data_IF_768111475581
#
_entry.id   IF_768111475581
#
_cell.length_a   1.000
_cell.length_b   1.000
_cell.length_c   1.000
_cell.angle_alpha   90.00
_cell.angle_beta   90.00
_cell.angle_gamma   90.00
#
_symmetry.space_group_name_H-M   'P 1'
#
loop_
_entity.id
_entity.type
_entity.pdbx_description
1 polymer ?
#
# COMPACT_ATOMS: atom_id res chain seq x y z
N UNK A 1 -12.69 38.19 11.77
CA UNK A 1 -11.80 37.55 12.35
C UNK A 1 -12.06 36.10 13.14
N UNK A 2 -11.31 35.34 12.57
CA UNK A 2 -11.17 33.50 13.23
C UNK A 2 -11.07 33.57 14.52
N UNK A 3 -12.36 32.50 14.96
CA UNK A 3 -12.58 32.36 16.77
C UNK A 3 -11.21 32.19 17.30
N UNK A 4 -10.19 31.49 16.96
CA UNK A 4 -9.33 30.72 17.60
C UNK A 4 -8.01 32.12 17.35
N UNK A 5 -8.01 32.84 16.39
CA UNK A 5 -7.25 34.35 16.24
C UNK A 5 -7.48 34.89 17.47
N UNK A 6 -9.14 35.26 17.35
CA UNK A 6 -9.68 36.14 18.51
C UNK A 6 -9.46 35.52 20.04
N UNK A 7 -9.08 34.03 20.27
CA UNK A 7 -9.11 34.02 21.55
C UNK A 7 -7.52 33.70 22.28
N UNK A 8 -6.34 34.08 20.62
CA UNK A 8 -5.03 34.55 20.91
C UNK A 8 -4.77 36.02 21.55
N UNK A 9 -5.71 36.84 20.95
CA UNK A 9 -5.46 38.11 21.14
C UNK A 9 -6.51 38.65 22.58
N UNK A 10 -7.14 37.88 22.99
CA UNK A 10 -7.57 38.33 24.07
C UNK A 10 -7.05 37.42 24.97
N UNK A 11 -6.40 36.29 25.05
CA UNK A 11 -5.12 35.48 25.92
C UNK A 11 -3.99 36.50 25.54
N UNK A 12 -3.46 37.16 24.96
CA UNK A 12 -2.33 38.33 25.10
C UNK A 12 -2.68 39.05 25.50
N UNK A 13 -3.71 39.93 26.23
CA UNK A 13 -4.48 40.75 26.44
C UNK A 13 -4.39 40.32 27.85
N UNK A 14 -4.87 39.23 27.98
CA UNK A 14 -5.23 38.99 29.43
C UNK A 14 -3.79 38.52 30.32
N UNK A 15 -2.47 38.12 29.21
CA UNK A 15 -1.34 37.58 30.06
C UNK A 15 -0.55 39.35 29.98
N UNK A 16 -0.65 39.85 29.11
CA UNK A 16 -0.34 41.55 29.54
C UNK A 16 -0.38 41.98 30.72
N UNK A 17 -1.91 41.90 31.38
CA UNK A 17 -2.75 42.54 32.58
C UNK A 17 -1.82 41.55 33.92
N UNK A 18 -1.51 40.47 33.85
CA UNK A 18 -0.66 39.72 34.32
C UNK A 18 0.77 39.95 34.95
N UNK A 19 1.28 40.85 33.92
CA UNK A 19 2.65 41.18 33.79
C UNK A 19 2.37 42.94 34.54
N UNK A 20 1.31 43.51 34.44
CA UNK A 20 1.65 44.45 34.73
C UNK A 20 1.27 44.59 36.85
N UNK A 21 -0.14 43.94 36.37
CA UNK A 21 -0.57 43.74 37.92
C UNK A 21 -0.29 42.51 38.65
N UNK A 22 0.82 41.83 38.39
CA UNK A 22 1.14 40.70 39.09
C UNK A 22 0.19 39.84 39.53
N UNK A 23 0.53 38.49 40.64
CA UNK A 23 -0.24 37.50 40.69
C UNK A 23 -2.01 38.11 41.10
N UNK A 24 -2.01 39.14 41.86
CA UNK A 24 -3.20 39.39 42.11
C UNK A 24 -4.55 39.29 41.44
N UNK A 25 -4.26 39.20 40.32
CA UNK A 25 -5.23 39.02 39.36
C UNK A 25 -5.17 38.09 38.58
N UNK A 26 -4.70 36.64 39.03
CA UNK A 26 -4.74 35.01 38.74
C UNK A 26 -6.20 35.24 38.73
N UNK A 27 -7.12 35.04 39.60
CA UNK A 27 -8.17 34.91 39.84
C UNK A 27 -9.45 35.63 39.50
N UNK A 28 -9.19 36.77 38.55
CA UNK A 28 -10.17 37.51 37.52
C UNK A 28 -9.77 37.13 36.16
N UNK A 29 -9.05 35.90 35.79
CA UNK A 29 -8.70 36.11 34.45
C UNK A 29 -9.74 35.46 33.95
N UNK A 30 -10.56 34.55 34.18
CA UNK A 30 -12.14 33.70 33.67
C UNK A 30 -13.19 34.70 33.38
N UNK A 31 -13.21 36.10 34.32
CA UNK A 31 -14.34 37.23 34.23
C UNK A 31 -13.59 38.12 33.27
N UNK A 32 -12.66 38.35 32.84
CA UNK A 32 -11.77 39.08 32.23
C UNK A 32 -11.71 38.67 30.86
N UNK A 33 -11.46 37.43 30.88
CA UNK A 33 -11.38 36.42 28.90
C UNK A 33 -13.65 36.28 28.37
N UNK A 34 -13.99 36.20 29.52
CA UNK A 34 -15.60 36.27 29.33
C UNK A 34 -16.18 37.56 29.20
N UNK A 35 -15.72 38.52 30.08
CA UNK A 35 -16.28 39.62 29.41
C UNK A 35 -15.33 40.86 28.38
N UNK A 36 -14.44 40.20 27.56
CA UNK A 36 -13.74 40.43 25.70
C UNK A 36 -14.35 39.78 25.25
N UNK A 37 -15.36 38.42 25.21
CA UNK A 37 -16.12 37.72 24.19
C UNK A 37 -17.10 37.12 24.56
N UNK A 38 -18.33 37.16 24.16
CA UNK A 38 -19.40 36.71 24.96
C UNK A 38 -19.64 35.45 24.36
N UNK A 39 -18.96 34.72 23.67
CA UNK A 39 -18.75 33.41 22.48
C UNK A 39 -17.93 32.27 23.57
N UNK A 40 -19.03 31.56 24.06
CA UNK A 40 -18.37 30.32 24.99
C UNK A 40 -16.78 29.70 24.60
N UNK A 41 -17.09 29.69 23.45
CA UNK A 41 -16.12 28.53 22.71
C UNK A 41 -14.48 29.33 22.45
N UNK A 42 -14.84 30.84 22.52
CA UNK A 42 -13.54 31.36 21.95
C UNK A 42 -12.99 32.22 23.63
N UNK A 43 -13.62 32.29 24.38
CA UNK A 43 -13.33 32.52 25.93
C UNK A 43 -12.69 31.31 26.69
N UNK A 44 -13.57 30.41 26.69
CA UNK A 44 -12.76 29.15 27.20
C UNK A 44 -11.56 28.59 26.15
N UNK A 45 -11.32 28.97 24.94
CA UNK A 45 -10.05 28.63 24.80
C UNK A 45 -8.50 29.63 25.29
N UNK A 46 -9.07 31.22 24.97
CA UNK A 46 -8.73 31.82 25.63
C UNK A 46 -8.02 31.66 26.99
N UNK A 47 -8.40 31.71 28.21
CA UNK A 47 -8.42 30.80 29.46
C UNK A 47 -7.72 29.84 29.32
N UNK A 48 -7.80 28.69 28.30
CA UNK A 48 -7.19 27.78 28.48
C UNK A 48 -5.65 27.89 28.04
N UNK A 49 -5.34 28.86 27.18
CA UNK A 49 -4.30 29.21 26.41
C UNK A 49 -3.29 30.17 28.34
N UNK A 50 -4.30 31.12 28.77
CA UNK A 50 -3.37 31.69 29.42
C UNK A 50 -3.42 30.84 30.71
N UNK A 51 -4.05 30.12 31.56
CA UNK A 51 -3.55 29.21 32.49
C UNK A 51 -2.53 28.01 32.17
N UNK A 52 -2.42 27.58 30.91
CA UNK A 52 -1.88 26.98 30.15
C UNK A 52 -0.05 28.05 30.56
N UNK A 53 -0.13 28.89 30.33
CA UNK A 53 0.90 29.57 29.90
C UNK A 53 1.47 30.23 31.31
N UNK A 54 0.45 30.40 32.33
CA UNK A 54 0.95 30.48 33.78
C UNK A 54 1.36 29.27 34.43
N UNK A 55 0.79 28.25 34.25
CA UNK A 55 1.21 26.87 34.91
C UNK A 55 2.80 26.48 34.54
N UNK A 56 3.00 26.66 33.24
CA UNK A 56 4.17 26.46 32.45
C UNK A 56 5.10 27.57 32.58
N UNK A 57 4.92 28.50 32.95
CA UNK A 57 5.99 29.73 32.79
C UNK A 57 6.95 29.71 32.88
N UNK A 58 7.96 28.71 33.92
CA UNK A 58 9.26 28.58 34.00
C UNK A 58 9.86 27.82 32.81
N UNK A 59 9.52 26.51 32.21
CA UNK A 59 9.89 25.81 32.05
C UNK A 59 9.69 26.60 29.97
N UNK A 60 8.76 27.27 29.95
CA UNK A 60 8.44 27.88 28.58
C UNK A 60 9.77 28.98 28.32
N UNK A 61 9.46 29.62 29.74
CA UNK A 61 10.97 30.92 29.45
C UNK A 61 12.54 30.19 29.72
N UNK A 62 12.45 28.95 30.10
CA UNK A 62 13.91 29.14 30.58
C UNK A 62 14.05 27.99 28.66
N UNK A 63 13.26 27.58 28.06
CA UNK A 63 13.45 27.38 26.45
C UNK A 63 13.44 28.19 25.21
N UNK A 64 12.65 29.35 25.76
CA UNK A 64 12.97 30.47 25.03
C UNK A 64 14.20 31.11 25.38
N UNK A 65 14.58 31.45 26.56
CA UNK A 65 16.19 31.52 27.10
C UNK A 65 17.42 30.95 26.58
N UNK A 66 17.20 29.86 26.42
CA UNK A 66 18.26 28.53 25.59
C UNK A 66 18.19 28.68 24.02
N UNK A 67 17.32 29.31 23.30
CA UNK A 67 17.21 29.45 21.90
C UNK A 67 17.66 30.98 21.87
N UNK A 68 17.50 31.78 22.52
CA UNK A 68 18.21 33.33 22.04
C UNK A 68 19.86 33.29 22.83
N UNK A 69 20.29 33.32 22.14
CA UNK A 69 22.24 34.03 22.46
C UNK A 69 21.75 35.58 22.63
N UNK A 70 22.21 35.82 23.81
CA UNK A 70 22.81 37.33 24.20
C UNK A 70 21.60 38.13 24.71
N UNK A 71 20.37 37.24 24.93
CA UNK A 71 18.75 38.33 25.20
C UNK A 71 18.74 37.66 26.28
N UNK A 72 18.26 38.37 27.46
CA UNK A 72 17.84 38.79 28.88
C UNK A 72 16.42 38.47 28.27
N UNK A 73 15.57 37.40 29.00
CA UNK A 73 14.44 37.40 29.02
C UNK A 73 13.51 38.42 29.44
N UNK A 74 14.01 39.39 30.00
CA UNK A 74 13.13 39.96 31.45
C UNK A 74 13.56 41.54 30.20
N UNK A 75 14.64 41.83 29.44
CA UNK A 75 14.93 42.96 28.55
C UNK A 75 13.80 43.22 27.07
N UNK A 76 13.01 42.00 27.13
CA UNK A 76 12.05 42.13 25.55
C UNK A 76 10.86 42.82 25.80
N UNK A 77 10.32 43.10 25.14
CA UNK A 77 9.39 44.14 25.31
C UNK A 77 8.18 43.26 26.26
N UNK A 78 7.23 43.61 27.02
CA UNK A 78 6.50 42.74 27.43
C UNK A 78 5.45 41.78 26.62
N UNK A 79 5.31 42.59 25.27
CA UNK A 79 4.51 41.81 24.88
C UNK A 79 4.94 41.03 23.77
N UNK A 80 6.48 41.28 22.82
CA UNK A 80 7.41 39.85 22.35
C UNK A 80 7.34 38.81 23.11
N UNK A 81 7.94 38.90 24.59
CA UNK A 81 7.92 38.21 25.25
C UNK A 81 6.60 37.32 25.97
N UNK A 82 5.34 37.63 25.77
CA UNK A 82 4.26 37.33 26.22
C UNK A 82 3.70 36.32 24.93
N UNK A 83 3.50 37.00 23.65
CA UNK A 83 3.41 36.38 22.27
C UNK A 83 4.33 35.04 22.40
N UNK A 84 5.40 35.06 22.80
CA UNK A 84 6.33 34.11 22.62
C UNK A 84 6.11 32.60 23.92
N UNK A 85 5.80 33.07 24.82
CA UNK A 85 5.40 32.26 25.41
C UNK A 85 4.03 32.00 25.49
N UNK A 86 3.44 32.19 24.99
CA UNK A 86 1.60 31.81 24.42
C UNK A 86 2.20 30.52 23.16
N UNK A 87 2.65 31.08 21.95
CA UNK A 87 3.11 30.11 20.93
C UNK A 87 4.13 28.71 21.19
N UNK A 88 4.84 29.10 22.77
CA UNK A 88 5.52 27.78 22.84
C UNK A 88 4.56 27.28 23.94
N UNK A 89 3.73 27.59 24.27
CA UNK A 89 2.69 27.12 25.03
C UNK A 89 2.25 25.61 24.34
N UNK A 90 1.21 26.36 23.42
CA UNK A 90 0.66 25.66 21.85
C UNK A 90 2.00 24.62 21.42
N UNK A 91 2.92 25.36 20.78
CA UNK A 91 3.95 24.26 20.25
C UNK A 91 4.50 23.13 21.78
N UNK A 92 4.51 23.33 22.49
CA UNK A 92 5.34 22.27 23.02
C UNK A 92 3.82 21.25 24.19
N UNK A 93 2.39 21.87 24.34
CA UNK A 93 1.89 21.07 25.05
C UNK A 93 0.12 20.80 24.37
N UNK A 94 0.55 21.61 22.94
CA UNK A 94 -0.94 21.68 22.35
C UNK A 94 -0.98 20.91 21.08
N UNK A 95 -1.06 19.30 21.39
CA UNK A 95 -0.88 18.76 20.19
C UNK A 95 -1.74 18.31 19.40
N UNK A 96 -3.26 19.38 19.38
CA UNK A 96 -4.62 19.81 18.23
C UNK A 96 -4.47 20.82 17.35
N UNK A 97 -2.87 21.36 17.42
CA UNK A 97 -2.40 22.50 16.89
C UNK A 97 -1.26 22.25 16.29
N UNK A 98 -1.45 22.50 14.74
CA UNK A 98 -0.17 22.23 14.05
C UNK A 98 1.14 23.31 14.08
N UNK A 99 1.86 23.29 14.60
CA UNK A 99 3.35 23.97 15.14
C UNK A 99 3.70 25.22 14.21
N UNK A 100 3.21 24.91 12.48
CA UNK A 100 3.05 25.82 11.68
C UNK A 100 1.87 27.11 11.91
N UNK A 101 0.64 26.55 12.44
CA UNK A 101 -0.29 27.70 13.19
C UNK A 101 -0.16 28.64 14.08
N UNK A 102 0.80 27.66 15.13
CA UNK A 102 0.73 28.41 16.32
C UNK A 102 1.97 29.61 15.35
N UNK A 103 2.96 28.89 15.30
CA UNK A 103 4.08 30.13 14.78
C UNK A 103 3.75 31.71 13.74
N UNK A 104 2.78 30.75 13.08
CA UNK A 104 2.27 32.06 11.83
C UNK A 104 1.51 32.83 13.06
N UNK A 105 0.15 32.74 13.90
CA UNK A 105 -0.29 33.19 14.75
C UNK A 105 0.05 33.97 15.16
N UNK A 106 1.74 33.60 15.92
CA UNK A 106 2.24 34.45 16.84
C UNK A 106 3.15 35.63 16.23
N UNK A 107 3.53 35.59 14.75
CA UNK A 107 4.20 36.52 13.91
C UNK A 107 3.19 37.34 13.38
N UNK A 108 1.73 37.05 13.50
CA UNK A 108 0.72 37.85 13.41
C UNK A 108 0.42 39.13 14.28
N UNK A 109 0.12 38.31 15.43
CA UNK A 109 -0.01 39.56 17.01
C UNK A 109 1.48 40.12 16.70
N UNK A 110 2.38 39.73 16.70
CA UNK A 110 3.78 40.19 16.97
C UNK A 110 3.89 42.11 16.32
N UNK A 111 3.34 41.33 14.35
CA UNK A 111 3.32 42.53 13.41
C UNK A 111 1.35 43.73 14.51
N UNK A 112 0.87 43.21 14.70
CA UNK A 112 -0.74 43.69 15.09
C UNK A 112 0.11 44.77 16.71
N UNK A 113 0.74 43.84 17.72
CA UNK A 113 0.71 44.87 18.90
C UNK A 113 2.10 45.03 19.44
N UNK A 114 3.23 44.71 18.50
CA UNK A 114 4.63 45.34 18.67
C UNK A 114 5.41 46.47 17.59
N UNK A 115 6.51 45.89 17.30
CA UNK A 115 7.07 46.94 16.73
C UNK A 115 7.34 46.43 15.28
N UNK A 116 7.64 46.81 14.25
CA UNK A 116 7.92 46.56 12.70
C UNK A 116 9.19 45.16 12.91
N UNK A 117 9.94 45.05 13.38
CA UNK A 117 10.79 44.58 13.66
C UNK A 117 10.38 42.82 14.44
N UNK A 118 9.49 43.25 15.53
CA UNK A 118 9.33 41.99 16.09
C UNK A 118 8.67 40.62 15.97
N UNK A 119 8.17 40.70 14.63
CA UNK A 119 7.72 39.67 13.71
C UNK A 119 8.57 38.21 13.31
N UNK A 120 9.49 39.64 12.88
CA UNK A 120 11.05 38.57 12.41
C UNK A 120 11.98 37.87 13.77
N UNK A 121 11.99 38.83 15.15
CA UNK A 121 12.39 38.16 15.94
C UNK A 121 11.66 37.12 16.51
N UNK A 122 10.49 37.04 16.64
CA UNK A 122 9.29 36.09 17.62
C UNK A 122 9.66 34.60 16.05
N UNK A 123 9.74 34.89 14.87
CA UNK A 123 9.87 33.70 14.05
C UNK A 123 11.03 33.04 14.05
N UNK A 124 12.18 34.00 14.41
CA UNK A 124 13.82 33.11 14.24
C UNK A 124 13.36 32.44 15.82
N UNK A 125 12.77 33.16 16.82
CA UNK A 125 12.86 32.53 17.98
C UNK A 125 11.86 31.04 18.05
N UNK A 126 11.38 30.92 17.60
CA UNK A 126 10.08 29.45 18.04
C UNK A 126 10.67 28.63 16.66
N UNK A 127 11.08 29.02 15.39
CA UNK A 127 11.60 28.27 14.86
C UNK A 127 12.64 27.40 15.08
N UNK A 128 13.71 28.04 16.15
CA UNK A 128 14.79 27.41 17.02
C UNK A 128 14.02 26.26 18.20
N UNK A 129 12.96 27.08 18.58
CA UNK A 129 11.73 26.40 19.73
C UNK A 129 11.62 24.79 19.08
N UNK A 130 11.06 25.10 17.97
CA UNK A 130 10.66 24.27 17.21
C UNK A 130 11.66 22.84 16.57
N UNK A 131 12.56 23.06 16.13
CA UNK A 131 13.79 22.61 16.21
C UNK A 131 14.26 21.71 17.08
N UNK A 132 14.63 22.39 18.13
CA UNK A 132 15.06 22.19 19.37
C UNK A 132 14.43 20.71 20.10
N UNK A 133 13.35 21.00 20.28
CA UNK A 133 12.18 20.69 21.46
C UNK A 133 10.98 20.19 20.91
N UNK A 134 10.79 20.33 19.29
CA UNK A 134 9.38 19.50 18.90
C UNK A 134 9.33 18.66 17.55
N UNK A 135 10.67 18.94 17.27
CA UNK A 135 11.05 18.31 15.69
C UNK A 135 12.15 16.90 16.36
N UNK A 136 13.00 17.11 17.23
CA UNK A 136 13.91 16.21 17.73
C UNK A 136 12.74 15.45 18.70
N UNK A 137 11.68 15.37 19.41
CA UNK A 137 10.83 14.99 19.95
C UNK A 137 9.98 13.61 19.23
N UNK A 138 9.58 14.49 17.74
CA UNK A 138 8.94 13.84 16.79
C UNK A 138 10.07 12.42 16.03
N UNK A 139 10.94 13.25 16.07
CA UNK A 139 12.18 12.02 15.45
C UNK A 139 12.44 10.73 16.17
N UNK A 140 12.53 11.01 17.48
CA UNK A 140 13.14 9.88 17.92
C UNK A 140 11.32 9.04 18.96
N UNK A 141 9.89 9.70 18.58
CA UNK A 141 8.76 9.55 18.63
C UNK A 141 8.49 8.09 17.20
N UNK A 142 9.20 8.91 16.38
CA UNK A 142 9.49 8.01 15.08
C UNK A 142 10.20 6.39 15.38
N UNK A 143 11.25 6.92 15.80
CA UNK A 143 12.17 5.98 15.83
C UNK A 143 11.89 4.97 16.99
N UNK A 144 11.32 5.20 17.83
CA UNK A 144 10.66 4.57 19.30
C UNK A 144 9.42 3.53 18.28
N UNK A 145 8.01 4.66 17.94
CA UNK A 145 7.38 3.56 17.57
C UNK A 145 7.54 2.51 16.09
N UNK A 146 8.50 3.04 15.31
CA UNK A 146 9.04 2.05 14.55
C UNK A 146 9.74 0.43 15.24
N UNK A 147 10.25 0.59 16.11
CA UNK A 147 10.99 -0.64 16.61
C UNK A 147 9.74 -1.09 17.74
N UNK A 148 9.04 -0.24 18.36
CA UNK A 148 7.71 -0.87 19.11
C UNK A 148 7.20 -1.65 18.13
N UNK A 149 6.95 -0.90 16.52
CA UNK A 149 6.10 -1.63 15.71
C UNK A 149 7.12 -2.97 15.30
N UNK A 150 8.08 -3.17 15.05
CA UNK A 150 8.85 -4.16 14.61
C UNK A 150 8.79 -5.35 15.31
N UNK A 151 8.88 -4.94 16.74
CA UNK A 151 8.73 -5.48 18.06
C UNK A 151 7.55 -6.14 18.23
N UNK A 152 6.45 -5.79 18.05
CA UNK A 152 4.93 -6.13 18.15
C UNK A 152 4.15 -6.94 16.77
N UNK A 153 5.34 -6.87 15.87
CA UNK A 153 5.07 -7.50 14.40
C UNK A 153 6.32 -8.87 14.42
N UNK A 154 7.39 -9.01 14.99
CA UNK A 154 7.57 -10.06 15.93
C UNK A 154 7.30 -11.15 16.80
N UNK A 155 6.33 -10.40 17.63
CA UNK A 155 5.40 -11.71 18.55
C UNK A 155 4.19 -11.82 17.69
N UNK A 156 3.53 -11.06 17.45
CA UNK A 156 2.21 -11.33 16.86
C UNK A 156 2.38 -13.31 15.61
N UNK A 157 1.96 -13.86 15.46
CA UNK A 157 1.77 -15.08 14.89
C UNK A 157 0.97 -14.66 13.81
N UNK A 158 1.76 -14.74 12.72
CA UNK A 158 1.98 -14.43 11.37
C UNK A 158 0.47 -15.31 11.07
N UNK A 159 -0.74 -14.75 9.84
CA UNK A 159 -1.96 -15.09 9.91
C UNK A 159 -2.03 -15.02 8.25
N UNK A 160 -3.17 -16.01 7.23
CA UNK A 160 -3.69 -15.91 5.87
C UNK A 160 -2.69 -15.72 5.46
N UNK A 161 -3.15 -16.05 3.62
CA UNK A 161 -2.41 -16.13 2.61
C UNK A 161 -2.94 -15.35 1.41
N UNK A 162 -2.21 -14.81 0.56
CA UNK A 162 -2.24 -14.09 -0.58
C UNK A 162 -2.06 -15.12 -1.95
N UNK A 163 -2.21 -15.86 -2.34
CA UNK A 163 -2.13 -16.86 -3.16
C UNK A 163 -2.07 -16.61 -4.56
N UNK A 164 -2.19 -15.48 -5.00
CA UNK A 164 -2.17 -15.10 -6.57
C UNK A 164 -1.86 -13.46 -6.15
N UNK A 165 -0.45 -13.32 -6.66
CA UNK A 165 0.41 -12.14 -7.00
C UNK A 165 1.48 -12.22 -8.32
N UNK A 166 1.38 -10.91 -8.63
CA UNK A 166 2.37 -10.66 -10.29
C UNK A 166 3.52 -9.67 -9.52
N UNK A 167 4.44 -10.02 -10.49
CA UNK A 167 5.69 -8.97 -10.08
C UNK A 167 6.22 -8.60 -11.78
N UNK A 168 7.12 -7.78 -11.04
CA UNK A 168 8.15 -7.61 -12.53
C UNK A 168 8.38 -8.35 -13.65
N UNK A 169 8.55 -9.87 -13.15
CA UNK A 169 8.91 -10.82 -13.68
C UNK A 169 7.64 -11.16 -14.66
N UNK A 170 6.56 -10.65 -14.54
CA UNK A 170 5.30 -11.28 -15.85
C UNK A 170 5.21 -9.43 -15.90
N UNK A 171 4.01 -8.88 -15.62
CA UNK A 171 3.03 -7.50 -15.62
C UNK A 171 2.54 -7.15 -14.35
N UNK A 172 3.12 -7.34 -13.15
CA UNK A 172 2.71 -6.60 -11.52
C UNK A 172 4.38 -5.90 -11.65
N UNK A 173 4.22 -4.54 -11.18
CA UNK A 173 4.93 -3.43 -10.91
C UNK A 173 5.63 -3.45 -9.49
N UNK A 174 5.50 -4.43 -8.80
CA UNK A 174 6.52 -4.36 -7.50
C UNK A 174 7.85 -5.63 -7.92
N UNK A 175 8.37 -5.46 -7.44
CA UNK A 175 9.77 -6.78 -7.59
C UNK A 175 9.18 -7.70 -6.41
N UNK A 176 10.23 -8.67 -6.48
CA UNK A 176 10.17 -9.59 -5.67
C UNK A 176 10.19 -9.39 -4.25
N UNK A 177 11.08 -8.60 -4.06
CA UNK A 177 11.58 -8.07 -2.59
C UNK A 177 10.62 -7.35 -1.66
N UNK A 178 9.75 -6.07 -3.34
CA UNK A 178 8.53 -5.30 -2.48
C UNK A 178 7.87 -6.39 -2.42
N UNK A 179 7.18 -7.24 -3.26
CA UNK A 179 6.18 -7.99 -2.57
C UNK A 179 6.22 -9.08 -1.08
N UNK A 180 7.58 -9.52 -1.14
CA UNK A 180 7.79 -9.81 0.14
C UNK A 180 7.39 -8.72 1.54
N UNK A 181 8.24 -7.74 1.49
CA UNK A 181 8.25 -7.03 2.00
C UNK A 181 6.77 -6.24 2.85
N UNK A 182 5.80 -5.88 1.32
CA UNK A 182 4.51 -5.77 1.90
C UNK A 182 3.87 -6.71 2.69
N UNK A 183 3.65 -8.17 2.03
CA UNK A 183 3.30 -9.05 2.47
C UNK A 183 4.27 -9.48 3.84
N UNK A 184 4.90 -8.87 4.43
CA UNK A 184 5.81 -8.83 5.71
C UNK A 184 4.92 -7.50 6.87
N UNK A 185 4.66 -6.72 6.14
CA UNK A 185 3.80 -5.74 6.62
C UNK A 185 2.51 -5.71 7.34
N UNK A 186 1.88 -6.67 6.27
CA UNK A 186 0.18 -7.13 6.56
C UNK A 186 0.24 -8.11 7.83
N UNK A 187 1.53 -8.81 7.87
CA UNK A 187 1.58 -9.97 8.68
C UNK A 187 1.28 -11.12 8.34
N UNK A 188 1.27 -11.16 6.72
CA UNK A 188 1.01 -12.34 6.31
C UNK A 188 1.72 -13.77 6.72
N UNK A 189 0.77 -14.91 6.97
CA UNK A 189 2.25 -16.33 7.25
C UNK A 189 2.68 -16.73 5.75
N UNK A 190 1.37 -16.72 4.71
CA UNK A 190 2.03 -17.66 3.12
C UNK A 190 1.79 -16.27 2.20
N UNK A 191 2.68 -16.20 0.94
CA UNK A 191 2.17 -16.27 -0.18
C UNK A 191 2.63 -16.81 -0.99
N UNK A 192 1.99 -16.44 -2.42
CA UNK A 192 2.62 -17.65 -3.70
C UNK A 192 3.00 -16.08 -4.59
N UNK A 193 3.90 -16.32 -5.49
CA UNK A 193 3.82 -15.80 -6.51
C UNK A 193 3.84 -16.28 -7.83
N UNK A 194 2.57 -16.23 -9.00
CA UNK A 194 2.29 -16.53 -9.85
C UNK A 194 2.68 -15.57 -11.03
N UNK A 195 3.24 -15.40 -11.36
CA UNK A 195 3.81 -14.58 -12.70
C UNK A 195 3.06 -15.28 -14.04
N UNK A 196 2.48 -14.36 -14.60
CA UNK A 196 2.28 -15.32 -15.89
C UNK A 196 3.11 -15.36 -16.77
N UNK A 197 3.20 -17.12 -17.06
CA UNK A 197 4.20 -17.63 -17.73
C UNK A 197 5.67 -17.70 -17.42
N UNK A 198 5.88 -17.57 -16.36
CA UNK A 198 7.35 -17.10 -15.81
C UNK A 198 7.25 -17.34 -14.36
N UNK A 199 8.39 -18.15 -13.63
CA UNK A 199 8.90 -18.72 -12.34
C UNK A 199 9.57 -17.85 -11.50
N UNK A 200 10.65 -16.95 -12.59
CA UNK A 200 12.09 -16.15 -12.05
C UNK A 200 11.66 -15.10 -10.93
N UNK A 201 10.80 -15.03 -10.35
CA UNK A 201 10.31 -14.18 -9.10
C UNK A 201 10.30 -15.33 -8.15
N UNK A 202 10.57 -16.83 -8.21
CA UNK A 202 10.29 -17.38 -6.97
C UNK A 202 11.37 -17.65 -6.12
N UNK A 203 12.62 -18.03 -6.78
CA UNK A 203 13.88 -18.34 -5.93
C UNK A 203 14.38 -16.88 -4.89
N UNK A 204 14.21 -15.81 -5.71
CA UNK A 204 14.45 -14.18 -5.29
C UNK A 204 13.73 -14.17 -3.82
N UNK A 205 12.46 -14.52 -4.37
CA UNK A 205 11.23 -14.39 -2.92
C UNK A 205 11.66 -15.35 -1.91
N UNK A 206 11.97 -16.46 -2.28
CA UNK A 206 11.86 -17.57 -1.23
C UNK A 206 13.51 -17.35 -0.14
N UNK A 207 14.41 -16.65 -0.66
CA UNK A 207 15.56 -16.16 -0.05
C UNK A 207 15.32 -15.56 1.02
N UNK A 208 14.61 -14.13 0.81
CA UNK A 208 14.13 -13.47 1.27
C UNK A 208 12.81 -13.43 2.59
N UNK A 209 12.02 -14.33 1.58
CA UNK A 209 10.75 -14.80 2.71
C UNK A 209 11.36 -15.83 3.77
N UNK A 210 12.18 -16.52 3.69
CA UNK A 210 13.02 -17.15 4.48
C UNK A 210 13.81 -16.37 5.61
N UNK A 211 14.14 -15.21 5.26
CA UNK A 211 14.55 -14.56 6.58
C UNK A 211 13.22 -13.30 7.40
N UNK A 212 12.35 -13.45 7.01
CA UNK A 212 11.65 -13.03 7.53
C UNK A 212 10.44 -13.68 7.99
N UNK A 213 10.40 -15.24 7.96
CA UNK A 213 9.47 -15.97 8.60
C UNK A 213 8.25 -15.96 8.04
N UNK A 214 8.22 -15.81 6.75
CA UNK A 214 6.88 -15.86 5.74
C UNK A 214 7.03 -17.47 4.57
N UNK A 215 5.78 -17.74 4.52
CA UNK A 215 5.85 -19.04 3.98
C UNK A 215 5.42 -18.24 2.24
N UNK A 216 6.70 -19.23 1.27
CA UNK A 216 6.46 -19.01 -0.35
C UNK A 216 5.87 -20.12 -0.45
N UNK A 217 4.59 -20.25 -1.45
CA UNK A 217 4.66 -21.25 -2.15
C UNK A 217 5.10 -21.18 -3.80
N UNK A 218 6.11 -21.61 -4.30
CA UNK A 218 6.22 -21.82 -5.16
C UNK A 218 5.34 -21.96 -6.82
N UNK A 219 4.84 -20.75 -7.32
CA UNK A 219 3.81 -20.80 -8.09
C UNK A 219 3.88 -20.07 -9.40
N UNK A 220 3.11 -20.60 -10.46
CA UNK A 220 2.95 -19.93 -12.08
C UNK A 220 1.49 -19.34 -12.32
N UNK A 221 1.45 -18.83 -12.88
CA UNK A 221 -0.35 -18.55 -13.53
C UNK A 221 0.50 -18.81 -15.33
N UNK A 222 0.11 -20.26 -15.49
CA UNK A 222 -0.06 -20.87 -17.07
C UNK A 222 -1.49 -19.91 -18.14
N UNK A 223 -0.91 -19.14 -18.80
CA UNK A 223 -2.00 -19.05 -19.80
C UNK A 223 -2.25 -20.66 -20.93
N UNK A 224 -3.69 -20.29 -20.79
CA UNK A 224 -4.40 -21.90 -22.03
C UNK A 224 -5.24 -21.10 -22.73
N UNK A 225 -5.99 -21.81 -23.59
CA UNK A 225 -6.74 -21.78 -24.50
C UNK A 225 -7.97 -23.06 -24.17
N UNK A 226 -9.15 -22.59 -24.60
CA UNK A 226 -10.48 -23.55 -24.98
C UNK A 226 -11.24 -22.86 -25.76
N UNK A 227 -11.35 -22.75 -26.69
CA UNK A 227 -11.93 -22.32 -28.06
C UNK A 227 -13.01 -21.52 -27.21
N UNK A 228 -13.98 -20.46 -27.64
CA UNK A 228 -13.33 -19.46 -27.87
C UNK A 228 -12.39 -18.44 -26.62
N UNK A 229 -12.10 -19.00 -25.73
CA UNK A 229 -11.99 -18.30 -24.39
C UNK A 229 -10.35 -18.36 -23.89
N UNK A 230 -9.66 -17.52 -23.19
CA UNK A 230 -8.68 -17.26 -22.61
C UNK A 230 -9.00 -18.18 -21.30
N UNK A 231 -8.14 -19.11 -20.90
CA UNK A 231 -8.44 -19.45 -19.73
C UNK A 231 -7.13 -19.60 -18.75
N UNK A 232 -7.01 -19.40 -17.54
CA UNK A 232 -5.87 -19.26 -16.48
C UNK A 232 -5.84 -20.64 -15.51
N UNK A 233 -4.65 -21.28 -15.61
CA UNK A 233 -4.44 -22.64 -14.33
C UNK A 233 -3.33 -22.01 -13.63
N UNK A 234 -3.43 -21.81 -12.31
CA UNK A 234 -2.81 -21.50 -11.43
C UNK A 234 -1.85 -23.00 -10.83
N UNK A 235 -0.48 -23.29 -11.15
CA UNK A 235 0.17 -24.01 -10.89
C UNK A 235 0.81 -23.67 -8.80
N UNK A 236 0.44 -24.76 -8.23
CA UNK A 236 1.13 -24.39 -6.61
C UNK A 236 1.91 -25.52 -6.72
N UNK A 237 3.35 -25.30 -5.65
CA UNK A 237 4.01 -26.14 -5.27
C UNK A 237 4.72 -27.29 -6.28
N UNK A 238 5.18 -26.41 -7.35
CA UNK A 238 5.60 -26.68 -8.82
C UNK A 238 7.03 -26.69 -8.83
N UNK A 239 7.92 -27.59 -9.33
CA UNK A 239 9.23 -27.99 -9.19
C UNK A 239 9.71 -26.38 -10.33
N UNK A 240 10.22 -25.44 -10.24
CA UNK A 240 10.83 -23.99 -10.81
C UNK A 240 11.92 -24.58 -11.43
N UNK A 241 12.82 -26.02 -11.12
CA UNK A 241 13.47 -26.30 -11.95
C UNK A 241 13.27 -27.44 -12.80
N UNK A 242 12.58 -27.86 -12.90
CA UNK A 242 11.97 -28.97 -13.82
C UNK A 242 11.80 -28.11 -15.26
N UNK A 243 12.74 -29.48 -16.09
CA UNK A 243 13.12 -28.61 -17.53
C UNK A 243 12.46 -28.38 -18.24
N UNK A 244 10.96 -29.41 -18.56
CA UNK A 244 9.53 -29.49 -19.67
C UNK A 244 8.89 -28.45 -19.23
N UNK A 245 8.91 -27.90 -17.98
CA UNK A 245 8.18 -26.22 -17.09
C UNK A 245 9.32 -24.94 -17.88
N UNK A 246 10.32 -25.49 -17.75
CA UNK A 246 11.32 -23.88 -17.94
C UNK A 246 10.89 -24.15 -19.48
N UNK A 247 11.54 -24.94 -20.38
CA UNK A 247 11.54 -25.09 -21.68
C UNK A 247 10.07 -24.61 -22.48
N UNK A 248 8.76 -24.62 -21.96
CA UNK A 248 7.83 -24.34 -22.04
C UNK A 248 7.60 -23.01 -22.09
N UNK A 249 7.43 -22.73 -20.83
CA UNK A 249 7.60 -21.14 -20.11
C UNK A 249 8.09 -20.02 -21.17
N UNK A 250 9.46 -20.52 -21.47
CA UNK A 250 10.53 -20.21 -22.46
C UNK A 250 9.83 -20.11 -23.84
N UNK A 251 9.03 -20.64 -24.29
CA UNK A 251 8.57 -21.04 -25.87
C UNK A 251 6.67 -19.56 -25.47
N UNK A 252 6.75 -19.85 -24.38
CA UNK A 252 5.52 -19.03 -24.36
C UNK A 252 5.83 -17.75 -24.40
N UNK A 253 6.54 -17.11 -23.70
CA UNK A 253 6.91 -15.87 -23.67
C UNK A 253 7.73 -15.49 -24.81
N UNK A 254 8.78 -16.50 -25.52
CA UNK A 254 9.04 -15.82 -27.18
C UNK A 254 7.75 -15.84 -28.02
N UNK A 255 6.24 -16.56 -28.08
CA UNK A 255 5.32 -15.98 -28.44
C UNK A 255 4.56 -14.75 -27.81
N UNK A 256 4.62 -14.63 -26.65
CA UNK A 256 4.16 -12.90 -26.18
C UNK A 256 4.39 -11.93 -26.74
N UNK A 257 6.41 -12.30 -26.90
CA UNK A 257 7.18 -11.43 -27.64
C UNK A 257 6.17 -11.22 -29.34
N UNK A 258 6.18 -12.07 -29.66
CA UNK A 258 5.57 -11.66 -31.12
C UNK A 258 3.99 -11.37 -31.33
N UNK A 259 3.29 -12.12 -30.19
CA UNK A 259 1.92 -11.28 -30.19
C UNK A 259 1.90 -9.93 -30.28
N UNK A 260 3.23 -9.34 -29.08
CA UNK A 260 3.03 -7.54 -29.01
C UNK A 260 3.30 -7.22 -30.59
N UNK A 261 4.57 -7.35 -31.41
CA UNK A 261 4.51 -7.00 -32.18
C UNK A 261 3.94 -6.98 -33.38
N UNK A 262 2.79 -8.05 -33.54
CA UNK A 262 1.23 -8.42 -34.52
C UNK A 262 0.35 -7.31 -33.98
N UNK A 263 0.48 -6.80 -32.25
CA UNK A 263 -0.89 -5.93 -31.74
C UNK A 263 -0.02 -4.51 -32.03
N UNK A 264 1.13 -4.26 -31.62
CA UNK A 264 1.43 -2.98 -31.52
C UNK A 264 1.40 -2.33 -33.47
N UNK A 265 1.72 -3.54 -34.30
CA UNK A 265 1.66 -2.94 -35.79
C UNK A 265 -0.08 -3.23 -36.10
N UNK A 266 -1.09 -3.49 -35.34
CA UNK A 266 -2.46 -3.06 -35.52
C UNK A 266 -2.13 -1.84 -35.38
N UNK A 267 -2.61 -1.69 -34.08
CA UNK A 267 -2.28 -0.09 -33.29
C UNK A 267 -1.81 1.01 -33.87
N UNK A 268 -0.61 0.81 -34.89
CA UNK A 268 0.06 1.79 -36.00
C UNK A 268 -0.96 2.13 -37.24
N UNK A 269 -1.66 0.83 -37.04
CA UNK A 269 -2.55 0.47 -38.85
C UNK A 269 -3.07 1.36 -38.54
N UNK A 270 -3.80 1.98 -37.38
CA UNK A 270 -4.84 2.81 -36.98
C UNK A 270 -4.77 4.35 -36.50
N UNK A 271 -3.35 4.71 -36.99
CA UNK A 271 -3.24 5.80 -36.55
C UNK A 271 -2.42 6.18 -34.75
N UNK A 272 -2.04 4.95 -34.39
CA UNK A 272 -1.90 4.95 -32.89
C UNK A 272 -0.44 4.48 -33.04
N UNK A 273 0.53 5.11 -32.76
CA UNK A 273 1.91 5.73 -32.93
C UNK A 273 2.34 4.50 -31.63
N UNK A 274 2.07 3.50 -31.36
CA UNK A 274 3.25 2.90 -30.43
C UNK A 274 4.00 1.75 -31.14
N UNK A 275 5.62 1.82 -30.29
CA UNK A 275 6.25 0.45 -31.09
C UNK A 275 6.27 -0.27 -30.59
N UNK A 276 6.95 -1.50 -30.24
CA UNK A 276 6.86 -2.83 -29.63
C UNK A 276 7.78 -2.58 -28.32
N UNK A 277 9.34 -2.09 -29.23
CA UNK A 277 10.36 -1.27 -27.65
C UNK A 277 9.77 -0.98 -26.53
N UNK A 278 9.00 0.45 -26.93
CA UNK A 278 8.38 0.90 -26.32
C UNK A 278 7.39 -0.18 -25.15
N UNK A 279 7.02 -1.24 -25.73
CA UNK A 279 6.00 -2.18 -25.04
C UNK A 279 7.21 -2.77 -24.10
N UNK A 280 8.20 -3.38 -24.56
CA UNK A 280 9.23 -4.16 -24.39
C UNK A 280 9.97 -3.08 -22.96
N UNK A 281 10.25 -2.21 -23.34
CA UNK A 281 10.66 -0.66 -22.16
C UNK A 281 10.10 -0.95 -20.86
N UNK A 282 9.02 -1.36 -21.08
CA UNK A 282 8.16 -1.12 -19.98
C UNK A 282 8.20 -2.46 -19.21
N UNK A 283 7.99 -3.40 -19.57
CA UNK A 283 8.20 -4.90 -19.54
C UNK A 283 9.54 -5.30 -18.67
N UNK A 284 10.55 -4.72 -19.09
CA UNK A 284 12.42 -5.04 -19.05
C UNK A 284 12.14 -6.17 -19.21
N UNK A 285 12.78 -6.64 -18.04
CA UNK A 285 13.63 -8.13 -18.26
C UNK A 285 11.93 -9.83 -17.97
N UNK A 286 10.79 -8.82 -17.70
CA UNK A 286 9.78 -9.63 -17.63
C UNK A 286 8.97 -10.65 -18.57
N UNK A 287 8.23 -11.33 -18.19
CA UNK A 287 7.02 -11.39 -20.02
C UNK A 287 5.88 -10.32 -20.32
N UNK A 288 6.39 -9.98 -21.35
CA UNK A 288 5.19 -8.82 -21.87
C UNK A 288 4.09 -9.23 -22.88
N UNK A 289 2.70 -8.13 -22.36
CA UNK A 289 1.26 -8.74 -22.24
C UNK A 289 0.70 -7.09 -22.62
N UNK A 290 -0.66 -7.98 -22.35
CA UNK A 290 -1.55 -6.49 -22.74
C UNK A 290 -1.48 -5.02 -22.05
N UNK A 291 -1.25 -5.65 -20.61
CA UNK A 291 -0.79 -4.54 -19.54
C UNK A 291 -0.35 -3.77 -19.64
N UNK A 292 1.39 -4.00 -20.70
CA UNK A 292 2.17 -3.32 -20.72
C UNK A 292 2.07 -2.39 -22.11
N UNK A 293 1.12 -2.77 -23.15
CA UNK A 293 0.62 -2.47 -24.25
C UNK A 293 -0.22 -1.27 -23.99
N UNK A 294 -0.99 -1.40 -22.64
CA UNK A 294 -2.19 -0.55 -22.13
C UNK A 294 -1.37 0.46 -20.99
N UNK A 295 -0.76 0.32 -20.35
CA UNK A 295 0.24 1.25 -19.85
C UNK A 295 1.35 2.29 -20.94
N UNK A 296 1.50 1.71 -22.33
CA UNK A 296 2.26 2.93 -22.80
C UNK A 296 1.68 3.38 -23.82
N UNK A 297 0.02 2.99 -24.44
CA UNK A 297 -1.08 3.73 -24.47
C UNK A 297 -1.77 4.80 -23.66
N UNK A 298 -1.48 4.52 -22.21
CA UNK A 298 -1.47 5.91 -21.00
C UNK A 298 -1.13 6.77 -21.42
N UNK A 299 0.47 6.20 -21.00
CA UNK A 299 1.92 7.22 -21.01
C UNK A 299 1.97 8.16 -22.06
N UNK A 300 1.45 7.60 -23.78
CA UNK A 300 1.22 8.51 -24.58
C UNK A 300 0.24 9.09 -24.69
N UNK A 301 -0.73 8.97 -23.83
CA UNK A 301 -2.34 9.67 -24.16
C UNK A 301 -3.21 9.32 -24.68
N UNK A 302 -3.31 8.29 -25.52
CA UNK A 302 -4.01 7.68 -26.55
C UNK A 302 -5.31 7.27 -25.80
N UNK A 303 -4.87 6.98 -23.91
CA UNK A 303 -6.60 6.43 -23.35
C UNK A 303 -5.80 7.50 -22.12
N UNK A 304 -7.11 7.47 -20.88
CA UNK A 304 -6.68 8.01 -19.80
C UNK A 304 -5.90 7.02 -18.61
N UNK A 305 -6.53 5.85 -18.96
CA UNK A 305 -6.18 4.75 -17.56
C UNK A 305 -6.29 3.03 -18.56
N UNK A 306 -5.73 1.98 -17.97
CA UNK A 306 -5.70 1.04 -18.63
C UNK A 306 -6.87 0.29 -18.93
N UNK A 307 -8.09 0.46 -17.97
CA UNK A 307 -9.40 0.44 -18.81
C UNK A 307 -9.76 0.80 -19.77
N UNK A 308 -9.57 1.93 -19.90
CA UNK A 308 -10.10 2.56 -21.27
C UNK A 308 -9.02 2.16 -22.47
N UNK A 309 -8.03 1.63 -22.36
CA UNK A 309 -6.85 1.00 -23.12
C UNK A 309 -7.80 -0.28 -23.78
N UNK A 310 -8.07 -1.37 -22.55
CA UNK A 310 -9.01 -2.84 -23.56
C UNK A 310 -9.61 -2.31 -24.00
N UNK A 311 -10.69 -1.20 -22.78
CA UNK A 311 -12.11 -1.04 -24.05
C UNK A 311 -12.20 -0.62 -25.30
N UNK A 312 -10.86 0.08 -25.58
CA UNK A 312 -11.24 0.99 -26.79
C UNK A 312 -10.05 0.07 -27.69
N UNK A 313 -9.37 -0.75 -27.42
CA UNK A 313 -8.01 -1.25 -28.26
C UNK A 313 -8.36 -2.86 -28.05
N UNK A 314 -7.57 -3.32 -26.75
CA UNK A 314 -6.73 -4.37 -26.30
C UNK A 314 -7.78 -5.74 -25.97
N UNK A 315 -8.97 -5.55 -25.84
CA UNK A 315 -10.12 -6.08 -25.42
C UNK A 315 -10.45 -7.68 -26.22
N UNK A 316 -10.60 -9.32 -25.85
CA UNK A 316 -11.24 -9.71 -26.60
C UNK A 316 -12.21 -9.23 -28.06
N UNK A 317 -12.17 -9.54 -28.78
CA UNK A 317 -12.40 -9.11 -30.08
C UNK A 317 -12.44 -6.84 -29.94
N UNK A 318 -11.56 -6.48 -29.10
CA UNK A 318 -11.07 -5.03 -29.50
C UNK A 318 -10.21 -5.02 -31.10
N UNK A 319 -10.56 -3.95 -31.50
CA UNK A 319 -9.30 -4.00 -32.87
C UNK A 319 -7.79 -4.27 -32.81
N UNK A 320 -7.18 -4.14 -32.03
CA UNK A 320 -5.92 -4.28 -32.17
C UNK A 320 -6.14 -6.06 -31.09
N UNK A 321 -7.03 -6.48 -30.81
CA UNK A 321 -6.34 -8.00 -30.49
C UNK A 321 -5.74 -8.78 -31.68
N UNK A 322 -5.09 -9.63 -30.71
CA UNK A 322 -4.08 -10.28 -31.93
C UNK A 322 -4.33 -11.69 -30.90
N UNK A 323 -5.19 -13.37 -31.85
CA UNK A 323 -5.02 -14.14 -30.62
C UNK A 323 -3.50 -14.78 -30.27
N UNK A 324 -3.64 -15.49 -28.81
CA UNK A 324 -2.68 -15.93 -28.15
C UNK A 324 -2.36 -17.54 -28.37
N UNK A 325 -1.37 -17.56 -29.02
CA UNK A 325 -0.64 -18.96 -29.14
C UNK A 325 -0.23 -18.90 -27.74
N UNK A 326 -0.85 -20.50 -27.06
CA UNK A 326 -0.91 -20.75 -26.06
C UNK A 326 -0.95 -22.44 -25.85
N UNK A 327 -0.89 -22.91 -24.86
CA UNK A 327 -1.39 -24.53 -24.16
C UNK A 327 -2.49 -24.70 -24.20
N UNK A 328 -2.75 -26.10 -24.99
CA UNK A 328 -4.46 -26.09 -24.72
C UNK A 328 -4.66 -26.43 -23.12
N UNK A 329 -6.03 -26.14 -22.84
CA UNK A 329 -6.55 -26.28 -20.97
C UNK A 329 -5.29 -27.89 -20.60
N UNK A 330 -5.56 -28.89 -21.72
CA UNK A 330 -5.37 -29.63 -21.19
C UNK A 330 -3.55 -30.10 -21.04
N UNK A 331 -3.14 -29.66 -21.78
CA UNK A 331 -1.48 -29.53 -21.27
C UNK A 331 -0.84 -28.54 -20.27
N UNK A 332 -1.81 -27.34 -20.26
CA UNK A 332 -1.32 -26.81 -19.00
C UNK A 332 -1.79 -27.16 -17.70
N UNK A 333 -2.98 -28.12 -17.24
CA UNK A 333 -3.13 -28.81 -16.49
C UNK A 333 -2.14 -30.52 -16.27
N UNK A 334 -1.57 -30.46 -17.15
CA UNK A 334 -0.88 -31.91 -17.27
C UNK A 334 0.32 -31.71 -17.01
N UNK A 335 1.11 -29.86 -17.58
CA UNK A 335 2.24 -30.06 -17.30
C UNK A 335 2.61 -29.28 -15.71
N UNK A 336 1.37 -28.71 -15.32
CA UNK A 336 1.74 -28.73 -13.89
C UNK A 336 1.72 -29.66 -12.85
N UNK A 337 0.98 -30.63 -13.32
CA UNK A 337 1.11 -31.95 -12.86
C UNK A 337 2.13 -32.49 -13.10
N UNK A 338 3.27 -32.53 -13.94
CA UNK A 338 4.04 -33.28 -14.70
C UNK A 338 5.56 -32.85 -13.37
N UNK A 339 5.66 -31.16 -13.47
CA UNK A 339 6.32 -30.77 -12.40
C UNK A 339 5.88 -30.55 -10.98
N UNK A 340 5.12 -31.47 -11.18
CA UNK A 340 5.04 -32.01 -9.21
C UNK A 340 3.76 -31.51 -8.61
N UNK A 341 3.35 -30.12 -9.19
CA UNK A 341 2.57 -29.03 -8.54
C UNK A 341 0.76 -29.57 -8.64
N UNK A 342 0.09 -28.55 -8.60
CA UNK A 342 -1.61 -28.73 -8.15
C UNK A 342 -2.02 -27.61 -9.13
N UNK A 343 -2.71 -28.00 -10.08
CA UNK A 343 -3.34 -27.29 -11.21
C UNK A 343 -4.56 -26.88 -10.62
N UNK A 344 -5.40 -25.56 -10.82
CA UNK A 344 -6.27 -24.92 -9.70
C UNK A 344 -6.58 -23.72 -10.63
N UNK A 345 -8.03 -23.76 -11.00
CA UNK A 345 -8.46 -22.89 -12.13
C UNK A 345 -8.79 -21.57 -11.06
N UNK A 346 -8.26 -20.33 -12.19
CA UNK A 346 -8.01 -19.44 -11.65
C UNK A 346 -9.36 -18.38 -12.18
N UNK A 347 -10.00 -17.54 -10.94
CA UNK A 347 -11.38 -16.64 -11.52
C UNK A 347 -12.09 -17.06 -12.29
N UNK A 348 -12.42 -17.76 -11.91
CA UNK A 348 -13.42 -18.58 -12.73
C UNK A 348 -14.50 -17.75 -13.03
N UNK A 349 -15.07 -16.81 -12.19
CA UNK A 349 -16.32 -15.84 -12.15
C UNK A 349 -15.79 -14.98 -12.97
N UNK A 350 -14.39 -14.60 -13.61
CA UNK A 350 -13.89 -13.97 -14.38
C UNK A 350 -14.38 -14.31 -15.96
N UNK A 351 -14.10 -15.82 -16.29
CA UNK A 351 -13.64 -16.26 -17.68
C UNK A 351 -15.49 -16.96 -17.60
N UNK A 352 -16.14 -17.32 -16.53
CA UNK A 352 -17.53 -17.92 -16.53
C UNK A 352 -17.60 -18.93 -17.73
N UNK A 353 -16.57 -19.86 -17.22
CA UNK A 353 -16.61 -21.26 -18.34
C UNK A 353 -17.17 -22.58 -17.07
N UNK A 354 -17.59 -22.09 -15.85
CA UNK A 354 -18.19 -23.23 -15.19
C UNK A 354 -18.56 -25.08 -15.85
N UNK A 355 -19.13 -24.54 -16.93
CA UNK A 355 -19.21 -25.93 -17.66
C UNK A 355 -18.20 -27.20 -17.99
N UNK A 356 -16.85 -25.96 -17.65
CA UNK A 356 -15.66 -26.84 -18.29
C UNK A 356 -15.17 -27.47 -17.26
N UNK A 357 -15.38 -27.05 -15.86
CA UNK A 357 -14.83 -27.51 -14.60
C UNK A 357 -15.01 -29.30 -14.73
N UNK A 358 -16.15 -29.98 -14.67
CA UNK A 358 -15.80 -31.20 -15.22
C UNK A 358 -14.88 -31.76 -15.56
N UNK A 359 -14.82 -31.74 -17.23
CA UNK A 359 -13.42 -31.64 -18.07
C UNK A 359 -12.22 -31.28 -17.76
N UNK A 360 -11.78 -30.59 -17.21
CA UNK A 360 -10.70 -30.29 -16.27
C UNK A 360 -10.47 -30.97 -14.98
N UNK A 361 -11.51 -31.36 -14.18
CA UNK A 361 -11.23 -32.30 -13.05
C UNK A 361 -10.50 -34.07 -14.20
N UNK A 362 -11.52 -34.45 -15.15
CA UNK A 362 -11.20 -35.47 -15.76
C UNK A 362 -8.98 -34.82 -16.32
N UNK A 363 -8.79 -33.93 -16.39
CA UNK A 363 -7.55 -33.68 -17.03
C UNK A 363 -6.51 -33.66 -15.71
N UNK A 364 -7.42 -33.62 -14.77
CA UNK A 364 -6.20 -34.00 -13.53
C UNK A 364 -6.24 -32.69 -12.41
N UNK A 365 -7.65 -31.43 -13.16
CA UNK A 365 -7.47 -30.82 -11.88
C UNK A 365 -7.87 -30.88 -10.73
N UNK A 366 -7.21 -29.86 -9.33
CA UNK A 366 -7.15 -30.00 -8.19
C UNK A 366 -7.55 -29.19 -7.34
N UNK A 367 -7.78 -27.84 -7.41
CA UNK A 367 -8.07 -26.76 -6.89
C UNK A 367 -8.82 -25.87 -8.01
N UNK A 368 -9.53 -25.01 -7.09
CA UNK A 368 -10.68 -23.67 -7.72
C UNK A 368 -10.16 -22.56 -6.93
N UNK A 369 -10.10 -21.22 -7.45
CA UNK A 369 -10.23 -19.88 -6.82
C UNK A 369 -11.43 -19.29 -6.87
N UNK A 370 -11.83 -19.73 -5.31
CA UNK A 370 -13.20 -19.23 -4.94
C UNK A 370 -12.65 -17.38 -4.38
N UNK A 371 -11.82 -17.44 -3.57
CA UNK A 371 -11.67 -15.87 -3.01
C UNK A 371 -10.86 -15.13 -4.02
N UNK A 372 -11.96 -14.17 -4.78
CA UNK A 372 -11.02 -13.20 -5.57
C UNK A 372 -11.59 -11.52 -5.84
N UNK A 373 -11.14 -10.76 -5.81
CA UNK A 373 -11.73 -9.67 -5.67
C UNK A 373 -13.03 -9.17 -6.21
N UNK A 374 -13.34 -9.64 -7.91
CA UNK A 374 -14.81 -9.37 -8.02
C UNK A 374 -15.46 -10.43 -8.17
N UNK A 375 -15.16 -11.79 -7.14
CA UNK A 375 -16.38 -12.78 -6.48
C UNK A 375 -17.07 -12.07 -5.51
N UNK A 376 -17.98 -11.89 -5.56
CA UNK A 376 -19.31 -11.26 -4.77
C UNK A 376 -19.95 -12.61 -3.88
N UNK A 377 -20.24 -12.30 -2.59
CA UNK A 377 -20.47 -13.90 -1.96
C UNK A 377 -21.68 -14.74 -2.58
N UNK A 378 -22.24 -14.54 -3.48
CA UNK A 378 -22.99 -15.93 -3.92
C UNK A 378 -22.13 -16.47 -5.15
N UNK A 379 -21.33 -15.79 -5.90
CA UNK A 379 -20.15 -16.47 -6.65
C UNK A 379 -19.12 -16.89 -5.54
N UNK A 380 -18.67 -16.85 -4.83
CA UNK A 380 -18.36 -17.65 -4.00
C UNK A 380 -19.08 -18.80 -3.02
N UNK A 381 -20.27 -18.85 -3.09
CA UNK A 381 -21.26 -19.86 -2.28
C UNK A 381 -20.95 -20.82 -3.75
N UNK A 382 -20.83 -20.65 -4.57
CA UNK A 382 -21.22 -21.45 -5.88
C UNK A 382 -19.91 -22.25 -5.83
N UNK A 383 -18.83 -21.30 -6.11
CA UNK A 383 -17.56 -22.44 -6.21
C UNK A 383 -17.11 -23.04 -5.27
N UNK A 384 -17.70 -22.49 -4.05
CA UNK A 384 -17.50 -23.57 -2.83
C UNK A 384 -18.12 -24.57 -2.94
N UNK A 385 -19.58 -24.86 -3.58
CA UNK A 385 -20.18 -25.58 -3.94
C UNK A 385 -19.50 -26.78 -4.72
N UNK A 386 -19.16 -26.16 -5.59
CA UNK A 386 -18.16 -26.87 -7.11
C UNK A 386 -17.38 -27.57 -5.99
N UNK A 387 -16.32 -26.72 -5.32
CA UNK A 387 -15.35 -27.26 -5.06
C UNK A 387 -15.56 -28.41 -4.46
N UNK A 388 -16.47 -28.62 -3.74
CA UNK A 388 -17.35 -29.93 -2.73
C UNK A 388 -17.72 -30.64 -3.42
N UNK A 389 -18.03 -30.86 -4.37
CA UNK A 389 -18.81 -31.30 -5.31
C UNK A 389 -17.67 -32.48 -6.13
N UNK A 390 -16.68 -31.63 -7.35
CA UNK A 390 -15.56 -32.58 -7.27
C UNK A 390 -14.34 -32.77 -6.96
N UNK A 391 -14.46 -32.59 -5.11
CA UNK A 391 -13.13 -32.92 -4.34
C UNK A 391 -11.78 -31.70 -4.42
N UNK A 392 -12.44 -30.63 -4.88
CA UNK A 392 -11.15 -29.48 -5.26
C UNK A 392 -10.33 -28.77 -3.78
N UNK A 393 -9.50 -28.03 -4.03
CA UNK A 393 -9.04 -27.20 -2.89
C UNK A 393 -9.76 -25.83 -3.13
N UNK A 394 -9.97 -25.00 -2.04
CA UNK A 394 -10.47 -24.18 -2.15
C UNK A 394 -9.49 -22.62 -2.03
N UNK A 395 -8.62 -22.21 -2.78
CA UNK A 395 -7.62 -21.08 -2.79
C UNK A 395 -7.93 -19.67 -3.24
N UNK A 396 -7.41 -18.65 -3.03
CA UNK A 396 -7.57 -17.26 -3.08
C UNK A 396 -6.01 -16.47 -2.91
N UNK A 397 -7.02 -15.40 -3.86
CA UNK A 397 -5.30 -14.58 -3.83
C UNK A 397 -6.24 -13.19 -4.48
N UNK A 398 -5.53 -11.83 -3.95
CA UNK A 398 -6.01 -10.45 -4.90
C UNK A 398 -5.24 -10.72 -6.15
N UNK A 399 -4.77 -11.33 -7.06
CA UNK A 399 -4.33 -10.97 -8.45
C UNK A 399 -3.64 -9.87 -8.33
N UNK A 400 -3.23 -9.13 -7.44
CA UNK A 400 -2.02 -8.06 -7.31
C UNK A 400 -1.49 -7.55 -8.16
N UNK A 401 -1.24 -6.55 -9.01
CA UNK A 401 -0.35 -6.29 -9.91
C UNK A 401 0.40 -4.78 -9.77
N UNK A 402 0.17 -4.25 -8.72
CA UNK A 402 0.80 -2.81 -8.30
C UNK A 402 -0.27 -1.85 -8.92
N UNK A 403 0.81 -1.09 -9.45
CA UNK A 403 0.08 0.27 -10.03
C UNK A 403 -0.85 -0.20 -10.88
N UNK A 404 -0.37 -0.85 -11.85
CA UNK A 404 -1.17 -1.49 -13.22
C UNK A 404 -3.01 -2.19 -12.61
N UNK A 405 -2.99 -2.29 -11.35
CA UNK A 405 -4.41 -2.52 -11.10
C UNK A 405 -4.63 -1.68 -9.81
N UNK A 406 -4.13 -0.49 -9.38
CA UNK A 406 -4.20 0.50 -8.71
C UNK A 406 -5.08 0.43 -7.35
N UNK A 407 -6.10 -0.43 -7.91
CA UNK A 407 -7.70 -0.94 -6.71
C UNK A 407 -7.11 -2.07 -6.30
N UNK A 408 -6.58 -2.74 -6.81
CA UNK A 408 -6.60 -4.46 -6.08
C UNK A 408 -5.02 -4.61 -5.19
N UNK A 409 -4.80 -4.25 -4.08
CA UNK A 409 -3.49 -4.24 -3.59
C UNK A 409 -3.24 -5.50 -2.98
N UNK A 410 -1.84 -5.69 -2.74
CA UNK A 410 -1.56 -7.28 -2.17
C UNK A 410 -2.30 -6.78 -0.58
N UNK A 411 -3.18 -8.54 -0.35
CA UNK A 411 -4.17 -8.95 0.66
C UNK A 411 -4.87 -8.34 0.84
N UNK A 412 -5.50 -7.36 -0.43
CA UNK A 412 -7.31 -7.57 -0.41
C UNK A 412 -7.63 -7.97 -0.42
N UNK A 413 -7.38 -9.41 -0.79
CA UNK A 413 -8.21 -11.41 -0.62
C UNK A 413 -7.48 -11.48 0.06
N UNK A 414 -7.52 -12.48 1.33
CA UNK A 414 -6.61 -13.50 1.89
C UNK A 414 -7.67 -14.66 2.51
N UNK A 415 -7.31 -16.12 2.76
CA UNK A 415 -7.55 -17.21 2.82
C UNK A 415 -6.83 -17.53 4.23
N UNK A 416 -7.90 -18.05 4.67
CA UNK A 416 -7.40 -18.73 6.25
C UNK A 416 -5.82 -19.81 5.44
N UNK A 417 -5.21 -19.74 6.66
CA UNK A 417 -4.26 -20.38 7.12
C UNK A 417 -4.58 -22.28 6.76
N UNK A 418 -5.82 -22.93 7.33
CA UNK A 418 -6.34 -24.38 7.29
C UNK A 418 -6.57 -24.84 5.76
N UNK A 419 -7.38 -23.84 4.92
CA UNK A 419 -7.08 -23.61 3.71
C UNK A 419 -5.89 -23.79 2.49
N UNK A 420 -5.11 -23.06 3.44
CA UNK A 420 -3.29 -23.28 2.78
C UNK A 420 -2.99 -25.08 2.94
N UNK A 421 -3.19 -25.18 4.18
CA UNK A 421 -2.58 -26.57 4.81
C UNK A 421 -3.63 -27.87 3.87
N UNK A 422 -4.81 -27.20 3.89
CA UNK A 422 -5.31 -28.58 2.88
C UNK A 422 -4.37 -28.66 1.22
N UNK A 423 -4.05 -27.50 0.65
CA UNK A 423 -3.60 -27.57 -0.67
C UNK A 423 -2.04 -28.38 -0.28
N UNK A 424 -1.48 -28.00 0.58
CA UNK A 424 -0.43 -28.75 0.82
C UNK A 424 -0.52 -30.46 1.13
N UNK A 425 -1.58 -30.77 1.79
CA UNK A 425 -1.67 -32.25 2.15
C UNK A 425 -2.37 -32.84 1.04
N UNK A 426 -2.93 -32.05 0.22
CA UNK A 426 -3.22 -32.18 -1.44
C UNK A 426 -1.45 -32.47 -2.20
N UNK A 427 -0.89 -32.20 -2.12
CA UNK A 427 0.17 -32.26 -3.05
C UNK A 427 1.14 -33.39 -2.27
N UNK A 428 1.69 -33.34 -0.88
CA UNK A 428 1.65 -34.28 -0.15
C UNK A 428 1.42 -35.39 -0.40
N UNK A 429 0.24 -35.54 -0.69
CA UNK A 429 -0.82 -37.16 -1.10
C UNK A 429 -0.25 -37.17 -2.47
N UNK A 430 -0.60 -36.43 -3.55
CA UNK A 430 -0.02 -36.72 -4.30
C UNK A 430 1.72 -37.12 -4.95
N UNK A 431 2.44 -36.70 -4.08
CA UNK A 431 3.51 -37.46 -4.02
C UNK A 431 4.30 -38.54 -3.09
N UNK A 432 3.43 -38.95 -2.34
CA UNK A 432 3.27 -39.99 -1.78
C UNK A 432 2.89 -41.33 -2.72
N UNK A 433 1.98 -40.82 -3.28
CA UNK A 433 1.52 -42.00 -4.11
C UNK A 433 1.87 -42.32 -5.35
N UNK A 434 2.76 -40.90 -5.50
CA UNK A 434 3.89 -41.42 -6.96
C UNK A 434 5.41 -42.37 -6.26
N UNK A 435 6.00 -41.64 -5.13
CA UNK A 435 6.99 -42.78 -4.49
C UNK A 435 6.74 -44.49 -4.81
N UNK A 436 5.19 -44.88 -4.24
CA UNK A 436 4.95 -46.13 -4.25
C UNK A 436 5.02 -46.78 -5.32
N UNK A 437 4.68 -46.07 -6.63
CA UNK A 437 4.87 -46.86 -7.69
C UNK A 437 5.97 -46.99 -8.75
N UNK A 438 7.10 -47.14 -7.74
CA UNK A 438 8.23 -46.75 -8.79
C UNK A 438 9.04 -48.21 -8.12
N UNK A 439 8.54 -49.06 -7.51
CA UNK A 439 8.98 -50.32 -6.96
C UNK A 439 8.30 -51.54 -7.28
N UNK A 440 7.91 -51.83 -8.83
CA UNK A 440 7.62 -53.19 -9.13
C UNK A 440 8.26 -53.40 -10.62
#
# INVERSE_FOLDING_TARGET
MRKRTHSREIALQALYQLEIRGDEVINEIDSFCNKQCKESDVSNFAIKLVKGCIQEKNEIDKKIISTSENWDLHRMPVIDRNILRLACYELLYMNDIPPKVSINEAIDLAKKYSTEKSGLFVNGVLDKVYSLYVKTNEEVKKITTSIENRVKLENEKRTGADLHIHTVCSDGTMSPEQVVEEASKLNLRTIAIADHDSVDAVEIAQTICNKRGINIIPAVELSSYYCPADIHILGYFIDIKNSALLGKLSELRFERIERIKKITKKLRSMGVNVEHQEVFDVAEEGSPGRLHVADVLCRKGYCNNIQESFQKYLSDNGPAYVPKVTLTLRDAIELIISSGGIPVFSHPGVTKKDALIPKMVEYGLQGIEVYYPTHLPEVRKRYIQLAKEYDLVITGGSDCHGERKPDIKLGSITIDDGLVDKIRERHDNAVGVLSCGSNV
#
